data_IF_149246323055
#
_entry.id   IF_149246323055
#
_cell.length_a   1.000
_cell.length_b   1.000
_cell.length_c   1.000
_cell.angle_alpha   90.00
_cell.angle_beta   90.00
_cell.angle_gamma   90.00
#
_symmetry.space_group_name_H-M   'P 1'
#
loop_
_entity.id
_entity.type
_entity.pdbx_description
1 polymer ?
#
# COMPACT_ATOMS: atom_id res chain seq x y z
N UNK A 1 -11.81 -16.42 6.50
CA UNK A 1 -12.47 -14.73 6.16
C UNK A 1 -11.60 -14.31 6.63
N UNK A 2 -10.50 -13.45 5.80
CA UNK A 2 -9.45 -12.59 6.46
C UNK A 2 -10.09 -11.60 7.14
N UNK A 3 -9.45 -11.41 8.13
CA UNK A 3 -9.65 -9.83 8.78
C UNK A 3 -8.90 -8.60 8.06
N UNK A 4 -10.40 -7.81 7.44
CA UNK A 4 -10.63 -7.13 7.19
C UNK A 4 -9.74 -5.48 8.35
N UNK A 5 -8.42 -5.37 7.88
CA UNK A 5 -8.06 -4.17 8.47
C UNK A 5 -9.05 -2.69 8.43
N UNK A 6 -8.83 -2.45 9.48
CA UNK A 6 -10.06 -0.96 9.36
C UNK A 6 -9.17 0.22 9.35
N UNK A 7 -9.54 1.03 8.31
CA UNK A 7 -8.48 2.11 7.76
C UNK A 7 -8.67 3.24 8.65
N UNK A 8 -8.02 3.77 9.73
CA UNK A 8 -8.76 4.97 10.62
C UNK A 8 -7.78 6.05 9.71
N UNK A 9 -8.90 6.58 8.57
CA UNK A 9 -9.01 7.66 8.01
C UNK A 9 -8.11 8.76 8.74
N UNK A 10 -8.43 9.49 9.54
CA UNK A 10 -7.44 10.77 10.37
C UNK A 10 -5.93 10.23 10.80
N UNK A 11 -5.69 9.01 11.09
CA UNK A 11 -4.44 8.33 11.35
C UNK A 11 -3.93 8.61 10.16
N UNK A 12 -4.41 8.32 9.16
CA UNK A 12 -3.65 8.04 7.71
C UNK A 12 -3.39 9.52 7.15
N UNK A 13 -4.32 10.45 6.88
CA UNK A 13 -3.87 11.67 7.04
C UNK A 13 -3.20 12.78 7.33
N UNK A 14 -2.90 12.45 9.14
CA UNK A 14 -2.27 13.20 9.99
C UNK A 14 -0.70 12.52 9.86
N UNK A 15 -0.44 11.62 10.16
CA UNK A 15 1.02 10.53 9.84
C UNK A 15 1.06 10.01 9.15
N UNK A 16 0.67 9.43 7.61
CA UNK A 16 1.15 8.52 6.80
C UNK A 16 0.89 9.60 5.64
N UNK A 17 1.02 10.78 5.39
CA UNK A 17 0.93 11.97 4.15
C UNK A 17 2.09 11.87 3.69
N UNK A 18 2.87 11.22 4.01
CA UNK A 18 4.27 10.74 3.32
C UNK A 18 4.48 9.57 2.02
N UNK A 19 3.25 9.11 1.80
CA UNK A 19 2.91 7.66 1.39
C UNK A 19 2.46 8.45 -0.09
N UNK A 20 1.75 9.90 -0.15
CA UNK A 20 1.35 11.11 -1.24
C UNK A 20 2.14 11.94 -1.72
N UNK A 21 2.96 12.19 -1.17
CA UNK A 21 4.44 13.37 -1.32
C UNK A 21 5.57 11.59 -1.95
N UNK A 22 5.66 11.02 -1.82
CA UNK A 22 6.12 9.76 -2.47
C UNK A 22 5.32 9.20 -4.08
N UNK A 23 4.27 9.21 -4.04
CA UNK A 23 3.67 8.54 -5.51
C UNK A 23 4.06 9.72 -6.56
N UNK A 24 4.50 10.83 -6.30
CA UNK A 24 4.73 11.97 -7.27
C UNK A 24 5.76 11.49 -8.14
N UNK A 25 6.84 10.47 -7.80
CA UNK A 25 7.57 9.56 -8.90
C UNK A 25 6.97 8.88 -9.95
N UNK A 26 5.91 8.25 -9.23
CA UNK A 26 5.56 7.10 -10.43
C UNK A 26 4.50 7.68 -11.33
N UNK A 27 3.81 8.81 -10.69
CA UNK A 27 3.02 9.73 -11.48
C UNK A 27 3.61 10.37 -12.61
N UNK A 28 4.73 10.69 -12.70
CA UNK A 28 5.74 10.77 -14.06
C UNK A 28 5.88 9.33 -14.45
N UNK A 29 5.83 8.14 -14.06
CA UNK A 29 5.92 7.37 -14.79
C UNK A 29 4.38 6.36 -15.53
N UNK A 30 3.62 6.99 -14.90
CA UNK A 30 2.49 6.48 -15.36
C UNK A 30 1.91 7.59 -16.81
N UNK A 31 2.76 9.23 -16.93
CA UNK A 31 2.63 9.45 -18.10
C UNK A 31 1.24 9.78 -18.27
N UNK A 32 1.18 10.62 -18.27
CA UNK A 32 -1.20 10.79 -18.05
C UNK A 32 -0.75 11.61 -19.49
N UNK A 33 -1.70 11.23 -20.49
CA UNK A 33 -2.60 11.95 -21.63
C UNK A 33 -3.70 12.88 -21.15
N UNK A 34 -3.73 13.79 -21.91
CA UNK A 34 -5.17 14.79 -21.85
C UNK A 34 -5.74 13.54 -22.86
N UNK A 35 -7.05 13.91 -21.76
CA UNK A 35 -8.45 12.81 -21.78
C UNK A 35 -8.00 11.15 -22.19
N UNK A 36 -7.14 10.95 -21.51
CA UNK A 36 -6.90 9.86 -20.56
C UNK A 36 -8.60 9.02 -19.65
N UNK A 37 -8.66 7.86 -19.78
CA UNK A 37 -9.50 7.04 -18.61
C UNK A 37 -8.35 6.59 -17.60
N UNK A 38 -8.47 6.93 -16.47
CA UNK A 38 -7.55 6.18 -15.48
C UNK A 38 -8.05 6.03 -14.39
N UNK A 39 -8.20 4.29 -13.87
CA UNK A 39 -8.34 3.73 -12.86
C UNK A 39 -7.15 4.48 -11.69
N UNK A 40 -7.69 4.54 -10.53
CA UNK A 40 -6.51 4.44 -9.01
C UNK A 40 -7.04 3.48 -8.22
N UNK A 41 -6.60 2.58 -8.38
CA UNK A 41 -6.68 1.44 -7.79
C UNK A 41 -6.12 1.68 -6.75
N UNK A 42 -7.03 1.27 -5.00
CA UNK A 42 -6.16 1.59 -3.76
C UNK A 42 -6.41 3.36 -3.36
N UNK A 43 -7.46 4.11 -4.22
CA UNK A 43 -7.26 5.45 -4.61
C UNK A 43 -7.22 6.16 -3.11
N UNK A 44 -7.12 5.06 -1.59
CA UNK A 44 -7.80 5.84 -0.19
C UNK A 44 -8.67 6.96 0.12
N UNK A 45 -8.05 8.48 0.11
CA UNK A 45 -8.45 9.65 0.09
C UNK A 45 -8.80 10.75 -0.88
N UNK A 46 -7.86 10.19 -1.81
CA UNK A 46 -8.16 10.80 -3.34
C UNK A 46 -6.68 11.84 -3.37
N UNK A 47 -5.82 11.89 -3.00
CA UNK A 47 -5.16 12.88 -3.16
C UNK A 47 -4.15 12.57 -4.47
N UNK A 48 -4.18 11.31 -4.96
CA UNK A 48 -3.21 10.84 -5.99
C UNK A 48 -4.52 10.82 -7.50
N UNK A 49 -5.79 10.43 -6.97
CA UNK A 49 -6.52 10.64 -8.03
C UNK A 49 -6.51 12.12 -8.21
N UNK A 50 -6.80 13.45 -7.32
CA UNK A 50 -6.78 14.19 -7.68
C UNK A 50 -5.82 14.81 -8.94
N UNK A 51 -4.47 14.58 -8.35
CA UNK A 51 -3.08 14.74 -8.96
C UNK A 51 -3.47 14.26 -10.44
N UNK A 52 -3.92 13.00 -10.90
CA UNK A 52 -3.71 12.49 -11.83
C UNK A 52 -4.77 13.26 -12.66
N UNK A 53 -6.05 14.04 -11.73
CA UNK A 53 -7.23 14.54 -12.89
C UNK A 53 -6.40 16.22 -13.42
N UNK A 54 -6.07 16.73 -12.23
CA UNK A 54 -5.38 17.94 -12.90
C UNK A 54 -4.08 17.67 -13.81
N UNK A 55 -3.59 16.13 -14.05
CA UNK A 55 -3.08 16.16 -15.31
C UNK A 55 -3.16 15.88 -16.50
N UNK A 56 -4.92 15.89 -16.21
CA UNK A 56 -6.07 16.23 -17.35
C UNK A 56 -6.67 14.43 -18.01
N UNK A 57 -6.38 13.97 -17.65
CA UNK A 57 -7.25 12.09 -17.25
C UNK A 57 -8.72 12.62 -16.70
N UNK A 58 -9.29 11.45 -16.74
CA UNK A 58 -10.74 10.95 -16.26
C UNK A 58 -10.59 10.20 -15.20
N UNK A 59 -10.70 10.85 -14.14
CA UNK A 59 -10.31 9.31 -12.92
C UNK A 59 -11.51 8.68 -12.42
N UNK A 60 -11.14 7.64 -12.75
CA UNK A 60 -12.01 6.67 -11.18
C UNK A 60 -11.14 6.58 -10.17
N UNK A 61 -11.76 6.57 -8.93
CA UNK A 61 -10.87 6.46 -7.56
C UNK A 61 -11.64 5.12 -7.09
N UNK A 62 -10.73 4.04 -6.76
CA UNK A 62 -11.52 2.84 -6.64
C UNK A 62 -10.99 2.17 -4.97
N UNK A 63 -11.81 2.29 -3.79
CA UNK A 63 -11.19 1.67 -2.87
C UNK A 63 -11.60 0.70 -2.14
N UNK A 64 -11.78 -0.25 -1.36
CA UNK A 64 -12.43 -1.66 -0.63
C UNK A 64 -12.73 -0.45 1.07
N UNK A 65 -12.39 0.30 1.52
CA UNK A 65 -12.76 0.82 2.56
C UNK A 65 -13.78 2.23 2.64
N UNK A 66 -15.15 2.01 2.98
CA UNK A 66 -15.91 2.49 2.76
C UNK A 66 -15.62 4.13 3.41
N UNK A 67 -15.06 4.25 5.07
CA UNK A 67 -14.39 5.16 5.73
C UNK A 67 -13.44 6.12 4.54
N UNK A 68 -12.54 5.49 3.65
CA UNK A 68 -11.82 5.92 2.73
C UNK A 68 -12.30 6.50 1.64
N UNK A 69 -13.36 6.14 1.04
CA UNK A 69 -14.13 6.52 -0.21
C UNK A 69 -15.22 7.81 0.61
N UNK A 70 -15.62 8.14 1.40
CA UNK A 70 -16.37 8.78 1.97
C UNK A 70 -15.40 10.01 1.87
N UNK A 71 -14.47 9.91 2.41
CA UNK A 71 -13.48 11.35 2.68
C UNK A 71 -13.31 11.69 1.11
N UNK A 72 -12.68 10.63 0.62
CA UNK A 72 -12.61 11.26 -0.97
C UNK A 72 -12.77 11.81 -1.11
N UNK A 73 -14.78 11.64 -1.49
CA UNK A 73 -15.83 12.15 -2.04
C UNK A 73 -16.20 13.50 -1.30
N UNK A 74 -15.88 13.64 0.07
CA UNK A 74 -15.74 15.00 0.23
C UNK A 74 -14.73 16.32 0.24
N UNK A 75 -13.82 15.79 -0.49
CA UNK A 75 -12.42 16.14 -0.64
C UNK A 75 -12.28 16.47 -1.65
N UNK A 76 -13.01 15.78 -3.20
CA UNK A 76 -12.82 15.83 -4.46
C UNK A 76 -14.09 15.55 -5.01
N UNK A 77 -14.86 16.24 -5.17
CA UNK A 77 -16.53 15.90 -5.24
C UNK A 77 -16.55 15.74 -6.65
N UNK A 78 -15.49 16.27 -7.47
CA UNK A 78 -15.71 16.08 -9.01
C UNK A 78 -15.23 14.79 -9.57
N UNK A 79 -14.37 14.57 -8.56
CA UNK A 79 -14.08 12.98 -8.91
C UNK A 79 -15.18 11.97 -8.94
N UNK A 80 -15.07 10.47 -9.80
CA UNK A 80 -16.28 9.52 -9.67
C UNK A 80 -15.31 8.34 -8.36
N UNK A 81 -15.61 8.31 -7.60
CA UNK A 81 -14.80 7.64 -6.20
C UNK A 81 -16.06 6.02 -6.21
N UNK A 82 -16.16 5.04 -6.06
CA UNK A 82 -16.27 3.84 -6.19
C UNK A 82 -15.94 2.81 -5.10
N UNK A 83 -16.53 2.61 -4.05
CA UNK A 83 -15.91 1.30 -3.09
C UNK A 83 -16.37 0.06 -4.19
N UNK A 84 -14.53 -0.84 -4.25
CA UNK A 84 -14.74 -1.96 -4.86
C UNK A 84 -13.58 -2.86 -4.47
N UNK A 85 -13.38 -3.89 -4.15
CA UNK A 85 -12.60 -5.05 -4.18
C UNK A 85 -11.76 -5.50 -5.46
N UNK A 86 -10.28 -4.80 -5.12
CA UNK A 86 -9.10 -4.75 -6.10
C UNK A 86 -8.80 -6.02 -6.95
N UNK A 87 -9.45 -7.52 -6.28
CA UNK A 87 -9.45 -9.08 -6.41
C UNK A 87 -10.33 -9.05 -7.11
N UNK A 88 -11.64 -8.82 -7.32
CA UNK A 88 -12.51 -8.99 -8.08
C UNK A 88 -13.58 -7.68 -8.78
N UNK A 89 -13.33 -6.67 -9.49
CA UNK A 89 -13.62 -5.77 -9.77
C UNK A 89 -14.11 -5.59 -11.49
N UNK A 90 -15.18 -4.82 -11.44
CA UNK A 90 -14.96 -4.68 -13.41
C UNK A 90 -15.68 -3.21 -13.70
N UNK A 91 -15.29 -2.59 -14.48
CA UNK A 91 -15.62 -1.64 -14.92
C UNK A 91 -16.86 -1.24 -15.94
N UNK A 92 -17.76 -0.56 -16.38
CA UNK A 92 -18.46 -0.80 -17.50
C UNK A 92 -18.19 -0.30 -18.85
N UNK A 93 -16.78 0.65 -18.89
CA UNK A 93 -16.22 0.59 -20.05
C UNK A 93 -14.49 0.61 -19.51
N UNK A 94 -13.76 0.30 -20.49
CA UNK A 94 -12.15 0.03 -20.15
C UNK A 94 -11.86 1.20 -20.25
N UNK A 95 -10.62 1.27 -19.00
CA UNK A 95 -9.57 2.93 -19.35
C UNK A 95 -7.98 2.72 -19.92
N UNK A 96 -7.41 3.68 -20.35
CA UNK A 96 -6.44 3.48 -20.69
C UNK A 96 -5.16 3.48 -19.94
N UNK A 97 -5.14 3.40 -18.60
CA UNK A 97 -4.00 3.07 -17.49
C UNK A 97 -5.22 2.89 -16.54
N UNK A 98 -4.52 1.77 -15.70
CA UNK A 98 -4.59 1.09 -14.09
C UNK A 98 -3.82 1.69 -13.70
N UNK A 99 -3.73 2.61 -12.37
CA UNK A 99 -2.66 3.59 -11.50
C UNK A 99 -3.01 2.47 -10.05
N UNK A 100 -1.58 2.39 -9.56
CA UNK A 100 -2.04 1.85 -8.14
C UNK A 100 -0.93 2.39 -7.31
N UNK A 101 -0.67 3.06 -6.16
CA UNK A 101 0.21 3.39 -5.04
C UNK A 101 0.20 2.60 -4.05
N UNK A 102 0.93 1.67 -3.62
CA UNK A 102 0.96 1.81 -1.92
C UNK A 102 -0.42 0.65 -1.00
N UNK A 103 -0.85 0.26 -1.83
CA UNK A 103 -2.18 -0.63 -1.99
C UNK A 103 -1.93 -2.15 -2.10
N UNK A 104 -1.34 -2.24 -3.21
CA UNK A 104 -1.30 -3.88 -3.38
C UNK A 104 -0.70 -4.90 -2.55
N UNK A 105 0.09 -4.59 -1.47
CA UNK A 105 0.52 -5.10 -0.62
C UNK A 105 -0.17 -5.77 0.72
N UNK A 106 -1.30 -5.15 0.83
CA UNK A 106 -2.10 -5.26 1.45
C UNK A 106 -3.57 -6.25 0.96
N UNK A 107 -3.35 -6.90 -0.33
CA UNK A 107 -3.56 -7.71 -1.56
C UNK A 107 -3.15 -9.53 -1.66
N UNK A 108 -3.69 -10.47 -0.55
CA UNK A 108 -2.73 -11.33 -0.80
C UNK A 108 -3.18 -12.18 -2.25
N UNK A 109 -4.50 -12.44 -3.19
CA UNK A 109 -4.84 -12.53 -4.26
C UNK A 109 -4.11 -11.63 -5.39
N UNK A 110 -3.22 -11.61 -5.57
CA UNK A 110 -1.99 -11.09 -6.36
C UNK A 110 -3.16 -10.96 -7.62
N UNK A 111 -2.77 -12.76 -8.11
CA UNK A 111 -3.77 -13.25 -9.34
C UNK A 111 -4.57 -12.66 -9.82
N UNK A 112 -6.03 -12.52 -8.63
CA UNK A 112 -7.09 -12.06 -8.92
C UNK A 112 -7.44 -10.44 -9.35
N UNK A 113 -6.26 -9.74 -8.57
CA UNK A 113 -5.45 -8.38 -8.80
C UNK A 113 -5.39 -7.89 -10.41
N UNK A 114 -4.31 -9.04 -10.88
CA UNK A 114 -4.09 -8.98 -12.09
C UNK A 114 -4.61 -8.97 -13.12
N UNK A 115 -6.11 -10.15 -12.69
CA UNK A 115 -6.99 -10.54 -13.68
C UNK A 115 -7.92 -9.75 -13.82
N UNK A 116 -8.33 -8.95 -12.76
CA UNK A 116 -8.75 -8.03 -12.78
C UNK A 116 -8.81 -6.26 -13.20
N UNK A 117 -7.27 -6.32 -13.37
CA UNK A 117 -6.62 -5.03 -13.98
C UNK A 117 -6.73 -5.46 -15.67
N UNK A 118 -6.64 -6.90 -15.82
CA UNK A 118 -6.18 -6.89 -17.10
C UNK A 118 -7.37 -6.51 -18.00
N UNK A 119 -8.65 -7.34 -17.53
CA UNK A 119 -9.73 -7.18 -17.94
C UNK A 119 -10.27 -5.46 -17.98
N UNK A 120 -10.23 -4.47 -16.46
CA UNK A 120 -10.47 -3.33 -16.71
C UNK A 120 -9.77 -2.64 -17.87
N UNK A 121 -8.95 -2.97 -18.35
CA UNK A 121 -7.71 -2.44 -19.50
C UNK A 121 -8.45 -2.68 -21.06
N UNK A 122 -8.15 -1.38 -21.74
CA UNK A 122 -8.12 -1.83 -23.15
C UNK A 122 -7.02 -2.11 -23.99
N UNK A 123 -6.92 -2.79 -24.87
CA UNK A 123 -5.88 -3.21 -25.92
C UNK A 123 -4.66 -2.08 -25.71
N UNK A 124 -3.61 -2.29 -25.60
CA UNK A 124 -2.27 -1.37 -25.65
C UNK A 124 -2.32 -0.11 -24.30
N UNK A 125 -3.14 -0.72 -23.46
CA UNK A 125 -3.49 0.11 -22.13
C UNK A 125 -2.22 0.13 -20.99
N UNK A 126 -1.93 0.19 -20.14
CA UNK A 126 -1.16 0.27 -18.79
C UNK A 126 -1.39 -0.11 -17.43
N UNK A 127 -0.79 -0.73 -16.98
CA UNK A 127 -0.63 -1.23 -15.85
C UNK A 127 0.33 -0.28 -14.53
N UNK A 128 0.21 0.32 -13.98
CA UNK A 128 1.62 1.02 -13.24
C UNK A 128 1.11 1.18 -11.67
N UNK A 129 2.08 0.59 -11.36
CA UNK A 129 2.06 0.05 -9.53
C UNK A 129 3.04 0.19 -9.12
N UNK A 130 3.00 0.69 -7.60
CA UNK A 130 4.48 0.77 -6.82
C UNK A 130 3.72 0.45 -5.22
N UNK A 131 3.96 -0.46 -4.98
CA UNK A 131 4.20 -1.51 -3.56
C UNK A 131 5.04 -1.79 -2.74
N UNK A 132 4.62 -2.34 -1.12
CA UNK A 132 5.87 -2.93 -1.02
C UNK A 132 6.41 -4.08 -1.35
N UNK A 133 7.28 -4.24 -1.81
CA UNK A 133 8.37 -5.53 -2.17
C UNK A 133 9.05 -6.02 -1.23
N UNK A 134 9.78 -7.62 -2.09
CA UNK A 134 10.39 -8.34 -0.68
C UNK A 134 11.55 -7.52 0.15
N UNK A 135 11.26 -8.13 1.37
CA UNK A 135 12.03 -7.42 2.46
C UNK A 135 11.56 -5.95 2.89
N UNK A 136 10.27 -5.71 2.47
CA UNK A 136 9.87 -4.27 3.25
C UNK A 136 9.51 -4.61 4.34
N UNK A 137 10.11 -3.53 4.87
CA UNK A 137 9.90 -3.17 6.96
C UNK A 137 9.99 -4.74 7.60
N UNK A 138 11.65 -4.98 7.23
CA UNK A 138 12.26 -6.31 7.03
C UNK A 138 12.12 -6.62 8.94
N UNK A 139 13.19 -5.41 9.05
CA UNK A 139 13.66 -4.91 10.28
C UNK A 139 12.57 -5.10 11.79
N UNK A 140 11.37 -4.22 11.51
CA UNK A 140 10.16 -3.99 11.88
C UNK A 140 9.07 -5.48 12.37
N UNK A 141 9.13 -6.09 11.04
CA UNK A 141 8.46 -7.03 10.64
C UNK A 141 9.62 -8.14 11.77
N UNK A 142 10.47 -8.28 11.73
CA UNK A 142 11.36 -9.29 12.36
C UNK A 142 11.22 -9.07 13.83
N UNK A 143 11.64 -7.96 14.33
CA UNK A 143 11.82 -7.62 15.63
C UNK A 143 10.10 -7.92 16.45
N UNK A 144 9.08 -7.40 15.74
CA UNK A 144 7.59 -7.81 16.11
C UNK A 144 7.77 -9.34 16.08
N UNK A 145 7.83 -10.05 15.40
CA UNK A 145 7.36 -11.70 15.27
C UNK A 145 8.40 -11.88 16.52
N UNK A 146 9.68 -11.96 16.76
CA UNK A 146 11.15 -12.18 17.50
C UNK A 146 10.07 -11.99 19.19
N UNK A 147 9.68 -10.14 19.78
CA UNK A 147 8.58 -10.56 20.27
C UNK A 147 7.70 -11.50 20.92
N UNK A 148 6.55 -11.28 19.82
CA UNK A 148 5.61 -12.25 20.08
C UNK A 148 5.88 -13.63 20.33
N UNK A 149 6.83 -13.87 19.42
CA UNK A 149 7.26 -15.68 20.02
C UNK A 149 7.40 -16.11 21.23
N UNK A 150 8.46 -14.88 21.56
CA UNK A 150 9.50 -15.19 22.63
C UNK A 150 8.55 -15.12 24.28
N UNK A 151 7.68 -13.89 23.70
CA UNK A 151 7.21 -13.44 25.33
C UNK A 151 5.96 -13.67 25.47
N UNK A 152 5.10 -14.29 24.38
CA UNK A 152 3.74 -14.30 23.96
C UNK A 152 2.99 -15.78 23.16
N UNK A 153 4.08 -16.39 22.83
CA UNK A 153 4.12 -17.88 22.73
C UNK A 153 2.59 -17.80 20.74
N UNK A 154 2.81 -16.35 20.43
CA UNK A 154 2.23 -16.36 19.08
C UNK A 154 3.14 -16.13 17.77
N UNK A 155 2.53 -17.14 17.12
CA UNK A 155 3.21 -16.83 15.63
C UNK A 155 2.73 -15.56 14.51
N UNK A 156 3.18 -14.70 14.72
CA UNK A 156 3.14 -13.41 13.67
C UNK A 156 2.88 -13.92 12.57
N UNK A 157 3.72 -14.66 11.82
CA UNK A 157 3.14 -15.21 10.36
C UNK A 157 2.14 -15.66 9.98
N UNK A 158 0.56 -16.22 10.74
CA UNK A 158 -0.20 -16.69 10.38
C UNK A 158 -1.07 -15.54 10.78
N UNK A 159 -0.78 -14.25 11.32
CA UNK A 159 -1.54 -13.03 11.37
C UNK A 159 -1.27 -11.92 10.25
N UNK A 160 0.16 -11.46 9.62
CA UNK A 160 0.87 -11.12 8.93
C UNK A 160 -0.14 -10.68 7.61
N UNK A 161 -0.98 -9.36 7.14
CA UNK A 161 -1.76 -9.22 6.63
C UNK A 161 -0.94 -8.93 5.01
N UNK A 162 0.50 -8.76 4.98
CA UNK A 162 1.11 -8.04 3.76
C UNK A 162 1.74 -9.19 2.70
N UNK A 163 1.79 -8.86 1.89
CA UNK A 163 2.14 -9.69 0.52
C UNK A 163 3.19 -8.60 -0.32
N UNK A 164 4.51 -9.56 -0.05
CA UNK A 164 5.70 -8.52 -0.51
C UNK A 164 6.21 -9.46 -1.20
N UNK A 165 6.13 -9.19 -2.51
CA UNK A 165 6.79 -10.22 -3.42
C UNK A 165 8.16 -9.77 -3.96
N UNK A 166 8.83 -10.58 -4.63
CA UNK A 166 9.75 -9.89 -5.61
C UNK A 166 9.65 -9.65 -6.74
N UNK A 167 10.96 -8.84 -7.32
CA UNK A 167 10.36 -8.66 -8.68
C UNK A 167 10.09 -10.05 -9.68
N UNK A 168 10.91 -10.94 -9.67
CA UNK A 168 10.77 -11.55 -10.32
C UNK A 168 9.38 -12.72 -10.37
N UNK A 169 9.17 -12.47 -9.07
CA UNK A 169 7.64 -13.05 -8.51
C UNK A 169 6.72 -12.40 -8.87
N UNK A 170 6.40 -11.16 -9.30
CA UNK A 170 5.02 -10.24 -9.69
C UNK A 170 5.26 -10.48 -10.83
N UNK A 171 6.48 -10.39 -11.76
CA UNK A 171 6.55 -9.90 -13.26
C UNK A 171 6.23 -11.35 -14.13
N UNK A 172 6.42 -12.70 -13.27
CA UNK A 172 6.31 -13.34 -13.88
C UNK A 172 4.32 -14.02 -13.43
N UNK A 173 3.32 -13.52 -12.79
CA UNK A 173 2.62 -13.46 -12.61
C UNK A 173 1.99 -12.24 -13.61
N UNK A 174 2.17 -11.23 -14.16
CA UNK A 174 1.91 -10.39 -14.97
C UNK A 174 2.01 -10.84 -16.63
N UNK A 175 3.31 -11.47 -16.76
CA UNK A 175 3.34 -12.01 -17.82
C UNK A 175 2.56 -13.27 -18.21
N UNK A 176 2.50 -13.84 -17.35
CA UNK A 176 1.44 -15.46 -17.12
C UNK A 176 0.10 -14.80 -17.79
N UNK A 177 -0.13 -13.92 -17.17
CA UNK A 177 -2.11 -13.05 -17.30
C UNK A 177 -1.92 -12.90 -18.86
N UNK A 178 -0.96 -12.48 -19.54
CA UNK A 178 -0.74 -11.60 -20.88
C UNK A 178 0.00 -10.28 -20.65
N UNK A 179 0.29 -9.60 -19.73
CA UNK A 179 1.35 -8.14 -19.77
C UNK A 179 2.13 -8.42 -20.54
N UNK A 180 2.85 -7.65 -20.89
CA UNK A 180 4.13 -7.23 -21.69
C UNK A 180 4.66 -6.39 -20.21
N UNK A 181 5.80 -7.02 -19.42
CA UNK A 181 6.75 -6.02 -18.49
C UNK A 181 7.19 -5.30 -19.46
N UNK A 182 7.41 -4.17 -18.83
CA UNK A 182 8.42 -2.93 -20.14
C UNK A 182 8.89 -2.46 -18.86
N UNK A 183 8.53 -2.11 -17.61
CA UNK A 183 9.80 -1.65 -16.59
C UNK A 183 9.73 -2.22 -15.40
N UNK A 184 10.31 -2.57 -14.50
CA UNK A 184 10.26 -3.26 -13.06
C UNK A 184 11.52 -3.34 -12.31
N UNK A 185 11.40 -2.15 -10.77
CA UNK A 185 12.53 -2.14 -10.29
C UNK A 185 12.42 -2.37 -8.63
N UNK A 186 13.46 -2.97 -8.05
CA UNK A 186 12.99 -3.22 -6.33
C UNK A 186 14.47 -1.91 -5.87
N UNK A 187 14.10 -1.29 -5.01
CA UNK A 187 14.96 -0.08 -4.45
C UNK A 187 14.26 -0.08 -3.07
N UNK A 188 15.32 0.71 -2.29
CA UNK A 188 15.44 0.87 -0.88
C UNK A 188 14.61 2.23 -0.76
N UNK A 189 13.66 2.51 -0.12
CA UNK A 189 13.24 3.67 0.63
C UNK A 189 13.36 3.87 2.03
N UNK A 190 14.37 4.29 2.48
CA UNK A 190 14.56 4.29 4.16
C UNK A 190 13.38 5.97 4.25
N UNK A 191 12.78 5.41 5.63
CA UNK A 191 11.68 6.90 5.45
C UNK A 191 11.76 7.22 6.98
N UNK A 192 11.99 8.51 7.25
CA UNK A 192 12.09 8.93 8.46
C UNK A 192 10.25 8.81 9.03
N UNK A 193 10.00 8.51 10.27
CA UNK A 193 8.76 8.16 10.99
C UNK A 193 9.16 9.90 11.79
N UNK A 194 7.72 9.90 11.86
CA UNK A 194 7.45 11.54 12.35
C UNK A 194 7.04 11.43 13.80
N UNK A 195 7.70 12.37 14.56
CA UNK A 195 7.62 11.96 16.01
C UNK A 195 8.75 11.50 16.72
N UNK A 196 9.87 11.33 15.96
CA UNK A 196 11.20 10.99 16.30
C UNK A 196 10.81 9.60 17.40
N UNK A 197 11.22 10.13 18.94
CA UNK A 197 11.21 8.57 19.69
C UNK A 197 9.47 8.17 19.46
N UNK A 198 8.84 8.64 19.57
CA UNK A 198 7.56 7.81 19.13
C UNK A 198 7.34 6.92 17.68
N UNK A 199 7.91 7.49 16.97
CA UNK A 199 7.74 7.48 15.19
C UNK A 199 7.44 5.78 15.31
N UNK A 200 7.89 4.75 15.64
CA UNK A 200 7.76 3.20 15.84
C UNK A 200 6.80 2.93 16.34
N UNK A 201 6.25 3.93 17.62
CA UNK A 201 5.00 3.36 18.03
C UNK A 201 3.64 4.10 17.22
N UNK A 202 3.78 4.89 16.90
CA UNK A 202 2.96 5.41 15.64
C UNK A 202 2.37 4.81 14.55
N UNK A 203 3.64 3.85 14.24
CA UNK A 203 3.65 2.91 13.05
C UNK A 203 3.26 1.91 13.45
N UNK A 204 3.48 1.10 14.92
CA UNK A 204 2.92 -0.08 14.90
C UNK A 204 1.45 0.07 15.34
N UNK A 205 1.14 1.02 15.61
CA UNK A 205 -0.11 1.18 16.15
C UNK A 205 -1.32 1.44 14.87
N UNK A 206 -0.93 2.50 14.21
CA UNK A 206 -1.30 2.59 12.98
C UNK A 206 -1.27 1.57 11.36
N UNK A 207 -0.26 0.89 11.70
CA UNK A 207 -0.45 -0.27 10.61
C UNK A 207 -0.18 -1.77 10.77
N UNK A 208 -0.11 -1.80 12.22
CA UNK A 208 0.72 -3.58 13.26
C UNK A 208 -0.60 -4.18 13.73
N UNK A 209 -1.55 -2.82 14.77
CA UNK A 209 -2.17 -3.34 15.94
C UNK A 209 -3.35 -3.73 15.56
N UNK A 210 -4.32 -3.52 15.03
CA UNK A 210 -5.33 -4.32 14.19
C UNK A 210 -5.53 -5.81 13.77
N UNK A 211 -3.87 -6.03 13.59
CA UNK A 211 -3.94 -7.21 12.86
C UNK A 211 -2.90 -7.95 13.69
N UNK A 212 -2.03 -7.68 14.28
CA UNK A 212 -0.90 -8.45 14.51
C UNK A 212 -1.21 -8.25 16.27
N UNK A 213 -1.58 -7.46 17.02
CA UNK A 213 -2.51 -7.20 18.23
C UNK A 213 -3.90 -6.88 18.73
N UNK A 214 -4.61 -7.73 17.82
CA UNK A 214 -5.72 -7.89 17.88
C UNK A 214 -6.85 -8.43 19.16
N UNK A 215 -5.77 -9.43 19.89
CA UNK A 215 -6.27 -10.03 20.88
C UNK A 215 -5.58 -9.38 21.92
N UNK A 216 -4.80 -8.35 22.12
CA UNK A 216 -4.02 -7.85 23.46
C UNK A 216 -4.50 -6.58 23.71
N UNK A 217 -4.53 -6.56 25.41
CA UNK A 217 -4.95 -4.97 25.97
C UNK A 217 -4.01 -4.31 25.22
N UNK A 218 -4.66 -2.63 25.56
CA UNK A 218 -4.34 -1.77 25.79
C UNK A 218 -2.39 -1.90 26.41
N UNK A 219 -2.67 -2.08 27.61
CA UNK A 219 -1.65 -2.37 28.47
C UNK A 219 -0.76 -3.59 27.83
N UNK A 220 -1.18 -4.52 27.47
CA UNK A 220 -0.32 -5.62 26.47
C UNK A 220 0.64 -4.66 25.65
N UNK A 221 -0.40 -4.25 24.74
CA UNK A 221 0.17 -3.56 23.40
C UNK A 221 1.14 -2.43 23.71
N UNK A 222 1.31 -2.07 24.69
CA UNK A 222 2.32 -1.23 25.19
C UNK A 222 3.42 -1.67 25.58
N UNK A 223 3.11 -2.69 26.27
CA UNK A 223 4.57 -3.31 27.00
C UNK A 223 5.29 -4.50 25.54
N UNK A 224 4.20 -4.76 24.25
CA UNK A 224 4.98 -4.94 23.21
C UNK A 224 5.44 -4.64 22.36
N UNK A 225 4.78 -3.37 22.00
CA UNK A 225 5.69 -2.31 21.53
C UNK A 225 6.86 -1.86 21.62
N UNK A 226 7.07 -1.38 23.09
CA UNK A 226 8.30 -0.91 24.13
C UNK A 226 9.56 -2.06 23.61
N UNK A 227 9.30 -3.43 23.30
CA UNK A 227 10.09 -4.75 23.31
C UNK A 227 10.79 -4.53 21.81
N UNK A 228 9.40 -4.45 21.20
CA UNK A 228 9.80 -4.09 19.76
C UNK A 228 10.95 -3.34 19.33
N UNK A 229 10.36 -2.20 19.87
CA UNK A 229 11.56 -0.89 19.87
C UNK A 229 12.97 -0.81 20.69
N UNK A 230 12.97 -1.55 21.41
CA UNK A 230 14.38 -2.24 21.92
C UNK A 230 15.36 -2.66 20.88
N UNK A 231 14.06 -3.79 20.85
CA UNK A 231 15.00 -4.98 19.44
C UNK A 231 15.35 -4.24 18.10
N UNK A 232 14.48 -3.63 17.62
CA UNK A 232 15.14 -3.07 16.53
C UNK A 232 15.97 -1.09 16.27
N UNK A 233 16.06 -0.81 17.83
CA UNK A 233 16.75 0.44 17.75
C UNK A 233 18.10 0.37 17.26
N UNK A 234 18.82 -0.29 17.34
CA UNK A 234 20.24 -0.63 16.82
C UNK A 234 20.25 -0.58 15.15
N UNK A 235 19.02 -0.84 15.03
CA UNK A 235 19.09 -1.28 12.92
C UNK A 235 18.55 0.18 12.92
N UNK A 236 17.31 0.76 13.26
CA UNK A 236 16.32 1.75 12.38
C UNK A 236 16.24 2.91 13.72
N UNK A 237 17.15 3.03 14.48
CA UNK A 237 16.93 4.53 15.34
C UNK A 237 18.81 5.13 14.73
N UNK A 238 18.53 6.63 14.50
CA UNK A 238 19.48 7.19 13.86
C UNK A 238 19.92 8.00 15.66
N UNK A 239 19.50 8.19 16.47
CA UNK A 239 19.58 8.93 17.59
C UNK A 239 18.95 10.22 17.59
N UNK A 240 17.90 10.37 16.96
CA UNK A 240 17.16 11.77 16.93
C UNK A 240 15.71 10.92 16.32
N UNK A 241 15.37 10.49 15.53
CA UNK A 241 14.27 9.32 14.99
C UNK A 241 14.50 8.22 14.15
N UNK A 242 13.20 7.54 14.17
CA UNK A 242 13.16 5.58 13.55
C UNK A 242 13.08 6.31 12.61
N UNK A 243 14.10 5.17 11.45
CA UNK A 243 13.77 5.84 9.74
C UNK A 243 13.70 3.67 9.43
N UNK A 244 11.71 3.42 9.45
CA UNK A 244 11.80 2.73 8.72
C UNK A 244 12.31 2.26 7.27
N UNK A 245 12.61 0.95 7.10
CA UNK A 245 13.38 0.14 6.12
C UNK A 245 12.74 -0.01 5.04
N UNK A 246 11.37 0.73 4.72
CA UNK A 246 11.33 0.30 3.59
C UNK A 246 11.68 -0.01 2.08
N UNK A 247 10.98 -1.05 1.53
CA UNK A 247 11.30 -1.54 0.17
C UNK A 247 10.24 -1.44 -0.81
N UNK A 248 10.69 -1.13 -1.88
CA UNK A 248 9.45 -1.08 -2.82
C UNK A 248 9.91 -1.89 -4.00
N UNK A 249 8.59 -1.92 -4.74
CA UNK A 249 9.03 -2.97 -6.04
C UNK A 249 7.80 -1.31 -6.74
N UNK A 250 8.59 -1.28 -8.16
CA UNK A 250 7.66 -0.64 -8.85
C UNK A 250 7.70 -1.05 -10.66
N UNK A 251 5.92 -1.41 -10.75
CA UNK A 251 6.38 -1.82 -12.50
C UNK A 251 5.59 -1.06 -13.32
N UNK A 252 6.11 -1.22 -14.15
CA UNK A 252 4.79 -0.90 -15.70
C UNK A 252 4.32 -2.17 -16.62
N UNK A 253 3.37 -2.25 -17.23
CA UNK A 253 2.64 -3.73 -17.77
C UNK A 253 1.71 -2.65 -18.54
N UNK A 254 1.76 -3.45 -19.83
CA UNK A 254 1.23 -3.41 -21.14
C UNK A 254 0.70 -4.13 -21.62
N UNK A 255 -1.05 -4.86 -21.95
CA UNK A 255 -1.62 -5.07 -22.12
C UNK A 255 -1.65 -5.63 -23.87
#
# INVERSE_FOLDING_TARGET
>A
MGSIHEWKAELYDDKLGFVSQYGRGILEILNVQQGERVLDLGCGTGDLSHEIGELGASVIGMDLSEEMMVRARNKYPEINFVRGNAENFTLDEPVNAVFSNAALHWVKNAEGVIASVWNALEDGGRFVAEFGGKGNVEMIVKSLTDVLAQDYAVDANERNPWYFPSIGEYSQLLEQQGFRVTYAVHFDRPTQLEDGENGLMHWLNGLAADVFFKDFSEFEKKDIFTKIAINARESLFNGESWIADYKRIRVVAIK
#
